data_IF_586904694413
#
_entry.id   IF_586904694413
#
_cell.length_a   1.000
_cell.length_b   1.000
_cell.length_c   1.000
_cell.angle_alpha   90.00
_cell.angle_beta   90.00
_cell.angle_gamma   90.00
#
_symmetry.space_group_name_H-M   'P 1'
#
loop_
_entity.id
_entity.type
_entity.pdbx_description
1 polymer ?
#
# COMPACT_ATOMS: atom_id res chain seq x y z
N UNK A 1 5.01 4.31 19.54
CA UNK A 1 3.90 4.41 18.37
C UNK A 1 4.46 6.34 18.83
N UNK A 2 5.09 7.05 17.92
CA UNK A 2 5.52 8.10 17.89
C UNK A 2 4.05 9.09 17.19
N UNK A 3 3.68 9.85 17.59
CA UNK A 3 2.69 11.21 17.35
C UNK A 3 3.66 12.78 16.91
N UNK A 4 3.37 13.02 15.55
CA UNK A 4 3.92 14.17 15.12
C UNK A 4 2.83 15.04 14.60
N UNK A 5 2.99 16.53 14.53
CA UNK A 5 2.51 17.16 13.56
C UNK A 5 2.66 17.33 12.29
N UNK A 6 1.45 18.06 11.41
CA UNK A 6 2.10 17.76 9.47
C UNK A 6 2.99 18.74 9.45
N UNK A 7 3.08 20.19 10.27
CA UNK A 7 4.46 20.89 10.41
C UNK A 7 5.34 20.37 11.05
N UNK A 8 5.57 19.29 12.12
CA UNK A 8 6.84 19.28 12.25
C UNK A 8 7.40 17.73 11.40
N UNK A 9 6.18 17.29 11.02
CA UNK A 9 6.50 16.10 9.37
C UNK A 9 7.09 16.74 8.26
N UNK A 10 6.57 17.90 7.96
CA UNK A 10 7.01 18.91 6.64
C UNK A 10 8.36 19.81 7.08
N UNK A 11 8.69 19.93 8.24
CA UNK A 11 10.35 20.40 8.45
C UNK A 11 10.94 19.46 9.09
N UNK A 12 10.84 18.44 9.29
CA UNK A 12 11.57 17.71 10.03
C UNK A 12 11.59 16.03 9.11
N UNK A 13 11.10 15.95 7.32
CA UNK A 13 10.86 14.71 6.98
C UNK A 13 11.87 14.01 6.93
N UNK A 14 13.14 14.23 6.96
CA UNK A 14 14.80 13.28 7.85
C UNK A 14 14.65 12.23 8.77
N UNK A 15 14.14 12.77 9.68
CA UNK A 15 14.41 12.46 11.06
C UNK A 15 12.55 11.91 11.01
N UNK A 16 11.59 11.94 10.44
CA UNK A 16 10.20 11.34 10.28
C UNK A 16 10.68 9.97 9.72
N UNK A 17 11.65 9.99 8.20
CA UNK A 17 11.79 8.94 8.02
C UNK A 17 12.82 7.78 8.47
N UNK A 18 13.51 8.08 9.45
CA UNK A 18 14.25 7.16 10.03
C UNK A 18 13.84 7.15 11.68
N UNK A 19 12.62 7.81 12.04
CA UNK A 19 11.36 7.36 13.31
C UNK A 19 10.93 6.33 12.51
N UNK A 20 10.39 6.47 11.40
CA UNK A 20 9.32 5.34 11.17
C UNK A 20 9.85 4.36 10.25
N UNK A 21 11.01 4.57 10.31
CA UNK A 21 11.64 2.93 10.13
C UNK A 21 12.20 2.09 11.43
N UNK A 22 11.83 2.69 12.69
CA UNK A 22 11.66 2.26 14.02
C UNK A 22 10.65 1.65 14.32
N UNK A 23 9.91 2.45 14.57
CA UNK A 23 8.48 3.00 15.04
C UNK A 23 7.13 3.42 14.09
N UNK A 24 6.03 2.62 13.96
CA UNK A 24 5.32 3.51 13.22
C UNK A 24 4.96 4.83 14.40
N UNK A 25 4.91 6.34 12.93
CA UNK A 25 4.38 7.24 13.17
C UNK A 25 2.84 7.72 12.81
N UNK A 26 2.48 8.51 13.99
CA UNK A 26 1.24 9.27 13.28
C UNK A 26 1.19 10.39 13.38
N UNK A 27 0.79 11.10 12.04
CA UNK A 27 0.63 12.98 11.57
C UNK A 27 -0.58 12.86 11.84
N UNK A 28 -0.14 14.02 12.65
CA UNK A 28 -1.44 15.03 13.31
C UNK A 28 -1.81 16.45 12.46
N UNK A 29 -3.07 16.99 11.86
CA UNK A 29 -3.12 18.39 11.27
C UNK A 29 -4.39 18.76 12.39
N UNK A 30 -4.02 20.01 12.85
CA UNK A 30 -5.24 20.70 13.71
C UNK A 30 -5.24 19.90 15.03
N UNK A 31 -4.72 18.87 15.26
CA UNK A 31 -4.58 17.99 16.41
C UNK A 31 -5.68 16.85 16.48
N UNK A 32 -5.67 16.73 14.86
CA UNK A 32 -6.73 15.49 14.54
C UNK A 32 -5.92 14.73 13.78
N UNK A 33 -5.55 13.13 13.74
CA UNK A 33 -4.52 12.28 13.21
C UNK A 33 -5.39 12.10 11.54
N UNK A 34 -4.27 12.38 10.96
CA UNK A 34 -4.72 12.36 9.14
C UNK A 34 -3.81 11.34 8.38
N UNK A 35 -2.74 10.69 9.02
CA UNK A 35 -2.25 9.71 8.34
C UNK A 35 -1.29 8.91 9.18
N UNK A 36 -1.10 7.32 8.90
CA UNK A 36 0.03 6.87 10.09
C UNK A 36 1.15 6.23 8.83
N UNK A 37 2.76 6.64 9.23
CA UNK A 37 3.71 6.27 8.46
C UNK A 37 4.20 5.20 9.50
N UNK A 38 4.48 3.98 8.04
CA UNK A 38 4.75 2.61 8.88
C UNK A 38 6.01 2.67 7.67
N UNK A 39 7.28 1.87 8.43
CA UNK A 39 8.40 0.90 7.48
C UNK A 39 7.62 0.18 6.45
N UNK A 40 8.40 -0.34 5.67
CA UNK A 40 7.76 -1.38 4.51
C UNK A 40 7.41 -2.35 4.80
N UNK A 41 8.83 -2.85 5.73
CA UNK A 41 8.71 -4.17 6.49
C UNK A 41 7.96 -4.53 7.28
N UNK A 42 7.65 -2.92 7.79
CA UNK A 42 6.65 -3.43 9.21
C UNK A 42 4.63 -3.29 8.37
N UNK A 43 4.64 -2.76 7.35
CA UNK A 43 3.87 -2.93 6.66
C UNK A 43 3.35 -3.52 5.95
N UNK A 44 4.19 -4.76 5.63
CA UNK A 44 4.22 -6.12 4.54
C UNK A 44 3.61 -7.49 5.59
N UNK A 45 4.18 -6.89 6.64
CA UNK A 45 3.80 -7.93 8.04
C UNK A 45 2.62 -7.97 8.62
N UNK A 46 2.14 -6.82 8.44
CA UNK A 46 0.66 -6.69 9.21
C UNK A 46 -0.65 -6.33 8.02
N UNK A 47 -1.57 -7.03 8.11
CA UNK A 47 -3.42 -6.40 7.25
C UNK A 47 -3.10 -5.34 7.68
N UNK A 48 -2.67 -3.88 7.94
CA UNK A 48 -2.84 -3.45 8.25
C UNK A 48 -3.65 -2.11 7.39
N UNK A 49 -3.48 -2.43 5.63
CA UNK A 49 -4.21 -1.71 4.78
C UNK A 49 -5.53 -2.34 5.09
N UNK A 50 -6.42 -3.05 5.34
CA UNK A 50 -7.57 -3.59 5.28
C UNK A 50 -8.40 -3.05 6.81
N UNK A 51 -7.60 -2.40 7.91
CA UNK A 51 -8.44 -1.96 9.24
C UNK A 51 -8.26 -0.41 8.96
N UNK A 52 -7.18 0.23 8.10
CA UNK A 52 -7.41 2.01 8.26
C UNK A 52 -8.06 2.44 7.00
N UNK A 53 -8.11 1.99 6.14
CA UNK A 53 -9.59 2.85 5.01
C UNK A 53 -11.00 2.96 5.88
N UNK A 54 -10.85 4.16 6.13
CA UNK A 54 -12.50 4.30 5.96
C UNK A 54 -12.78 4.48 4.34
N UNK A 55 -13.75 3.01 4.93
CA UNK A 55 -14.57 2.95 3.26
C UNK A 55 -15.22 3.78 2.53
N UNK A 56 -14.86 5.00 1.37
CA UNK A 56 -15.96 5.22 0.86
C UNK A 56 -17.26 4.52 0.56
N UNK A 57 -18.97 5.06 1.03
CA UNK A 57 -20.17 4.62 0.46
C UNK A 57 -19.17 3.81 -0.81
N UNK A 58 -19.57 2.50 -0.82
CA UNK A 58 -19.48 1.77 -2.05
C UNK A 58 -18.28 0.57 -2.40
N UNK A 59 -17.29 1.28 -1.09
CA UNK A 59 -16.11 0.33 -1.44
C UNK A 59 -16.04 -0.94 -1.12
N UNK A 60 -16.75 -1.35 -0.06
CA UNK A 60 -17.28 -2.82 0.12
C UNK A 60 -17.80 -3.74 -1.00
N UNK A 61 -18.84 -2.92 -1.79
CA UNK A 61 -19.68 -3.28 -3.01
C UNK A 61 -18.63 -3.55 -3.91
N UNK A 62 -17.66 -3.07 -4.15
CA UNK A 62 -16.49 -2.86 -5.34
C UNK A 62 -15.29 -4.15 -4.80
N UNK A 63 -15.21 -3.56 -3.78
CA UNK A 63 -14.09 -5.15 -3.40
C UNK A 63 -14.70 -6.42 -3.32
N UNK A 64 -15.98 -6.55 -3.08
CA UNK A 64 -16.52 -7.87 -2.76
C UNK A 64 -16.99 -8.30 -4.57
N UNK A 65 -17.39 -7.73 -5.21
CA UNK A 65 -17.58 -7.50 -6.51
C UNK A 65 -15.97 -7.83 -7.04
N UNK A 66 -15.05 -7.56 -7.10
CA UNK A 66 -13.15 -7.32 -7.78
C UNK A 66 -12.85 -8.76 -6.92
N UNK A 67 -12.92 -9.18 -5.55
CA UNK A 67 -12.94 -10.63 -5.22
C UNK A 67 -13.40 -11.56 -5.75
N UNK A 68 -14.84 -11.83 -5.44
CA UNK A 68 -15.83 -12.15 -6.35
C UNK A 68 -15.27 -12.80 -7.68
N UNK A 69 -15.32 -11.55 -8.33
CA UNK A 69 -14.83 -12.13 -9.89
C UNK A 69 -13.66 -12.55 -10.16
N UNK A 70 -12.28 -12.44 -8.87
CA UNK A 70 -10.98 -12.61 -9.57
C UNK A 70 -11.63 -14.77 -9.03
N UNK A 71 -12.26 -14.76 -8.18
CA UNK A 71 -12.45 -16.37 -7.55
C UNK A 71 -12.97 -16.78 -8.69
N UNK A 72 -13.95 -16.51 -9.16
CA UNK A 72 -14.93 -17.14 -10.21
C UNK A 72 -13.48 -17.45 -11.39
N UNK A 73 -12.86 -16.28 -12.00
CA UNK A 73 -12.20 -16.66 -12.65
C UNK A 73 -11.09 -17.30 -12.79
N UNK A 74 -10.69 -17.91 -10.93
CA UNK A 74 -9.35 -19.08 -10.76
C UNK A 74 -10.72 -19.92 -10.47
N UNK A 75 -11.93 -20.24 -10.28
CA UNK A 75 -12.43 -21.60 -10.65
C UNK A 75 -12.57 -21.87 -12.28
N UNK A 76 -12.87 -20.95 -12.68
CA UNK A 76 -12.91 -21.36 -14.12
C UNK A 76 -12.23 -21.86 -14.83
N UNK A 77 -11.10 -21.57 -14.34
CA UNK A 77 -9.54 -21.73 -15.43
C UNK A 77 -8.75 -20.83 -15.79
N UNK A 78 -9.63 -19.81 -16.04
CA UNK A 78 -9.07 -18.43 -16.56
C UNK A 78 -7.92 -17.88 -15.55
N UNK A 79 -7.30 -18.25 -14.62
CA UNK A 79 -6.48 -17.53 -13.96
C UNK A 79 -5.63 -18.80 -13.04
N UNK A 80 -4.86 -18.67 -12.96
CA UNK A 80 -3.82 -20.11 -12.37
C UNK A 80 -2.77 -19.30 -11.09
N UNK A 81 -3.25 -20.10 -10.20
CA UNK A 81 -2.49 -19.53 -9.19
C UNK A 81 -1.10 -19.78 -8.81
N UNK A 82 -0.27 -18.68 -9.10
CA UNK A 82 1.35 -18.75 -8.94
C UNK A 82 1.83 -18.41 -7.74
N UNK A 83 3.14 -18.69 -7.51
CA UNK A 83 3.65 -18.21 -6.67
C UNK A 83 4.29 -17.00 -6.29
N UNK A 84 4.33 -16.45 -5.19
CA UNK A 84 4.21 -14.60 -5.05
C UNK A 84 5.36 -14.21 -5.67
N UNK A 85 6.91 -14.70 -5.67
CA UNK A 85 8.10 -14.54 -6.38
C UNK A 85 7.55 -14.22 -7.93
N UNK A 86 7.55 -15.38 -8.14
CA UNK A 86 7.06 -14.90 -9.72
C UNK A 86 5.95 -14.22 -10.43
N UNK A 87 4.81 -13.67 -9.46
CA UNK A 87 4.27 -13.00 -9.76
C UNK A 87 4.76 -11.41 -9.76
N UNK A 88 5.67 -11.38 -8.84
CA UNK A 88 6.02 -10.06 -8.65
C UNK A 88 7.17 -10.00 -9.81
N UNK A 89 8.16 -10.83 -9.91
CA UNK A 89 9.23 -10.56 -10.98
C UNK A 89 8.54 -9.93 -12.30
N UNK A 90 7.48 -10.59 -12.79
CA UNK A 90 6.25 -10.54 -14.18
C UNK A 90 6.14 -9.22 -13.90
N UNK A 91 5.76 -8.31 -13.07
CA UNK A 91 5.06 -7.02 -12.77
C UNK A 91 6.28 -6.42 -13.05
N UNK A 92 7.64 -6.53 -12.05
CA UNK A 92 8.86 -5.57 -12.29
C UNK A 92 9.16 -5.59 -13.77
N UNK A 93 9.14 -6.68 -14.39
CA UNK A 93 9.66 -6.77 -16.20
C UNK A 93 8.40 -5.84 -17.00
N UNK A 94 7.37 -6.03 -16.37
CA UNK A 94 6.51 -5.18 -17.61
C UNK A 94 6.23 -3.42 -16.80
N UNK A 95 7.17 -3.08 -15.76
CA UNK A 95 6.70 -2.16 -15.35
C UNK A 95 7.95 -1.24 -16.02
N UNK A 96 9.56 -2.19 -16.00
CA UNK A 96 10.59 -1.52 -16.39
C UNK A 96 10.46 -1.62 -18.16
N UNK A 97 9.56 -2.50 -18.68
CA UNK A 97 9.58 -2.04 -20.17
C UNK A 97 8.96 -1.02 -20.79
N UNK A 98 7.98 -0.48 -19.91
CA UNK A 98 7.29 0.88 -19.90
C UNK A 98 7.35 2.01 -19.91
N UNK A 99 8.45 2.15 -18.98
CA UNK A 99 10.03 3.38 -18.61
C UNK A 99 11.15 3.29 -19.82
N UNK A 100 10.75 2.19 -20.62
CA UNK A 100 12.20 2.19 -21.13
C UNK A 100 11.74 3.57 -23.09
N UNK A 101 12.41 4.51 -22.95
CA UNK A 101 11.71 5.33 -23.84
C UNK A 101 12.04 4.48 -25.45
N UNK A 102 10.86 4.82 -26.13
CA UNK A 102 10.87 4.44 -27.58
C UNK A 102 12.19 5.05 -28.17
N UNK A 103 13.04 4.44 -28.69
CA UNK A 103 14.30 5.40 -29.01
C UNK A 103 13.77 5.15 -31.09
N UNK A 104 12.92 6.41 -30.89
CA UNK A 104 12.85 6.54 -32.77
C UNK A 104 13.82 7.93 -32.93
#
# INVERSE_FOLDING_TARGET
MKTVTAREAKTHFGELLDTMQREPVIVTKNNRPVGIMISIEDAADTLIPEMFMDKEPGYDEWFQAKVGGALEAFKSGNSIASRHDDVMARVWERLQSRTKPVSA
#
